data_IF_913711818595
#
_entry.id   IF_913711818595
#
_cell.length_a   1.000
_cell.length_b   1.000
_cell.length_c   1.000
_cell.angle_alpha   90.00
_cell.angle_beta   90.00
_cell.angle_gamma   90.00
#
_symmetry.space_group_name_H-M   'P 1'
#
loop_
_entity.id
_entity.type
_entity.pdbx_description
1 polymer ?
#
# COMPACT_ATOMS: atom_id res chain seq x y z
N UNK A 1 8.11 -18.28 -19.99
CA UNK A 1 7.40 -17.41 -19.88
C UNK A 1 6.30 -17.85 -19.20
N UNK A 2 5.15 -16.90 -18.10
CA UNK A 2 3.71 -17.76 -17.80
C UNK A 2 2.57 -17.55 -18.68
N UNK A 3 2.42 -16.90 -19.42
CA UNK A 3 1.82 -16.38 -21.01
C UNK A 3 0.52 -15.54 -19.56
N UNK A 4 1.02 -14.89 -18.61
CA UNK A 4 -0.02 -13.79 -17.97
C UNK A 4 0.31 -12.40 -18.85
N UNK A 5 -0.88 -11.81 -19.10
CA UNK A 5 -1.24 -10.73 -19.46
C UNK A 5 -0.65 -9.92 -18.58
N UNK A 6 -0.23 -8.41 -18.97
CA UNK A 6 0.68 -7.22 -18.08
C UNK A 6 0.38 -6.50 -18.53
N UNK A 7 0.15 -5.34 -17.72
CA UNK A 7 0.14 -4.00 -18.51
C UNK A 7 0.85 -2.59 -17.48
N UNK A 8 1.62 -2.30 -18.00
CA UNK A 8 2.22 -1.18 -17.27
C UNK A 8 1.67 0.28 -17.67
N UNK A 9 1.49 0.93 -16.04
CA UNK A 9 1.07 2.26 -16.11
C UNK A 9 2.50 3.19 -15.80
N UNK A 10 2.82 4.72 -15.70
CA UNK A 10 3.53 5.22 -15.47
C UNK A 10 2.54 6.59 -15.13
N UNK A 11 3.05 6.66 -13.61
CA UNK A 11 2.76 8.03 -12.67
C UNK A 11 2.77 8.98 -13.54
N UNK A 12 4.11 9.23 -13.70
CA UNK A 12 5.14 10.81 -14.20
C UNK A 12 4.80 11.19 -12.45
N UNK A 13 4.49 12.37 -12.61
CA UNK A 13 4.47 13.79 -11.33
C UNK A 13 3.12 12.74 -10.40
N UNK A 14 2.41 12.29 -10.42
CA UNK A 14 1.98 11.97 -9.48
C UNK A 14 2.27 10.67 -9.06
N UNK A 15 1.72 10.38 -7.51
CA UNK A 15 2.50 9.54 -6.35
C UNK A 15 1.68 7.92 -6.60
N UNK A 16 2.70 7.01 -7.37
CA UNK A 16 2.27 5.59 -7.54
C UNK A 16 0.81 5.52 -6.92
N UNK A 17 0.34 5.78 -5.48
CA UNK A 17 -0.32 4.88 -4.61
C UNK A 17 -1.29 5.80 -4.85
N UNK A 18 -1.60 6.97 -5.48
CA UNK A 18 -2.71 7.73 -6.37
C UNK A 18 -2.88 7.18 -7.58
N UNK A 19 -1.94 6.75 -7.96
CA UNK A 19 -2.40 6.58 -9.92
C UNK A 19 -2.82 5.41 -10.00
N UNK A 20 -2.94 4.08 -8.82
CA UNK A 20 -3.43 3.18 -8.28
C UNK A 20 -5.06 3.03 -8.14
N UNK A 21 -5.15 4.14 -7.21
CA UNK A 21 -6.05 4.36 -6.63
C UNK A 21 -6.74 4.88 -8.06
N UNK A 22 -6.70 6.03 -8.32
CA UNK A 22 -7.67 6.66 -9.31
C UNK A 22 -7.59 6.10 -10.85
N UNK A 23 -6.85 5.13 -11.19
CA UNK A 23 -7.26 4.22 -12.30
C UNK A 23 -7.77 2.78 -12.18
N UNK A 24 -8.14 2.59 -10.74
CA UNK A 24 -8.05 1.61 -10.05
C UNK A 24 -9.44 0.66 -10.87
N UNK A 25 -10.68 1.72 -11.14
CA UNK A 25 -11.37 1.07 -12.30
C UNK A 25 -11.45 0.44 -14.00
N UNK A 26 -10.41 1.29 -14.72
CA UNK A 26 -9.48 1.39 -15.72
C UNK A 26 -8.97 0.16 -15.45
N UNK A 27 -7.89 -0.31 -14.69
CA UNK A 27 -7.76 -1.79 -14.43
C UNK A 27 -8.23 -3.06 -14.50
N UNK A 28 -9.75 -2.37 -13.55
CA UNK A 28 -10.63 -3.58 -13.79
C UNK A 28 -11.04 -3.58 -15.51
N UNK A 29 -11.82 -3.04 -15.40
CA UNK A 29 -12.37 -2.95 -17.07
C UNK A 29 -10.98 -3.42 -18.15
N UNK A 30 -9.58 -3.30 -17.64
CA UNK A 30 -9.11 -4.13 -18.62
C UNK A 30 -8.41 -5.84 -18.18
N UNK A 31 -8.41 -6.10 -17.15
CA UNK A 31 -8.64 -7.57 -16.29
C UNK A 31 -9.62 -8.42 -17.25
N UNK A 32 -11.31 -7.51 -17.38
CA UNK A 32 -12.71 -7.66 -17.74
C UNK A 32 -12.36 -8.37 -19.15
N UNK A 33 -11.27 -7.45 -19.71
CA UNK A 33 -11.38 -7.78 -21.06
C UNK A 33 -9.97 -8.45 -21.40
N UNK A 34 -9.71 -8.62 -21.25
CA UNK A 34 -8.24 -9.96 -20.50
C UNK A 34 -8.98 -11.53 -20.54
N UNK A 35 -10.22 -11.23 -19.98
CA UNK A 35 -10.83 -12.34 -19.32
C UNK A 35 -9.99 -13.11 -18.08
N UNK A 36 -9.78 -12.08 -17.37
CA UNK A 36 -8.74 -12.77 -16.27
C UNK A 36 -9.58 -12.77 -14.98
N UNK A 37 -9.49 -13.69 -14.44
CA UNK A 37 -10.17 -13.78 -13.06
C UNK A 37 -9.58 -13.57 -12.26
N UNK A 38 -8.41 -12.28 -11.77
CA UNK A 38 -7.50 -12.51 -10.89
C UNK A 38 -6.76 -11.19 -11.30
N UNK A 39 -7.06 -10.09 -10.96
CA UNK A 39 -6.31 -8.67 -10.94
C UNK A 39 -5.25 -9.09 -10.15
N UNK A 40 -3.71 -8.42 -10.34
CA UNK A 40 -2.84 -8.39 -9.21
C UNK A 40 -2.50 -6.94 -9.73
N UNK A 41 -2.53 -5.61 -8.84
CA UNK A 41 -1.61 -4.64 -9.01
C UNK A 41 -0.54 -3.79 -8.03
N UNK A 42 0.69 -4.38 -8.54
CA UNK A 42 2.19 -3.80 -7.69
C UNK A 42 2.10 -2.55 -8.11
N UNK A 43 1.98 -1.71 -7.10
CA UNK A 43 2.61 0.18 -6.71
C UNK A 43 4.03 -0.08 -7.15
N UNK A 44 4.69 0.76 -6.91
CA UNK A 44 6.23 1.48 -7.40
C UNK A 44 6.72 1.00 -6.12
N UNK A 45 6.42 0.72 -4.76
CA UNK A 45 7.16 0.04 -3.52
C UNK A 45 7.82 1.51 -3.02
N UNK A 46 7.07 3.13 -2.50
CA UNK A 46 8.23 4.07 -2.59
C UNK A 46 8.22 4.54 -1.16
N UNK A 47 7.27 5.43 -0.54
CA UNK A 47 7.51 5.44 0.68
C UNK A 47 6.80 4.49 1.54
N UNK A 48 6.20 3.63 1.32
CA UNK A 48 5.10 3.20 2.20
C UNK A 48 4.41 3.74 3.48
N UNK A 49 4.12 5.31 2.99
CA UNK A 49 3.41 5.68 3.91
C UNK A 49 1.65 5.63 3.51
N UNK A 50 1.44 5.97 2.34
CA UNK A 50 0.10 5.71 2.06
C UNK A 50 -0.39 4.22 1.69
N UNK A 51 -2.01 4.44 1.74
CA UNK A 51 -2.22 2.54 1.69
C UNK A 51 -3.23 2.76 0.44
N UNK A 52 -2.94 2.23 -0.64
CA UNK A 52 -3.60 2.42 -1.83
C UNK A 52 -4.80 1.50 -1.73
N UNK A 53 -5.42 0.86 -0.85
CA UNK A 53 -6.14 0.13 -0.67
C UNK A 53 -7.47 0.43 -0.69
N UNK A 54 -8.40 -0.79 -1.57
CA UNK A 54 -10.04 -0.50 -1.52
C UNK A 54 -10.52 -1.36 -0.26
N UNK A 55 -11.90 -0.96 0.13
CA UNK A 55 -12.07 -1.84 1.50
C UNK A 55 -12.55 -3.11 0.73
N UNK A 56 -12.91 -3.30 -0.18
CA UNK A 56 -13.34 -4.71 -1.03
C UNK A 56 -12.30 -5.30 -1.64
N UNK A 57 -11.09 -4.61 -1.85
CA UNK A 57 -10.03 -5.92 -2.30
C UNK A 57 -9.04 -5.85 -1.96
N UNK A 58 -8.97 -7.33 -1.58
CA UNK A 58 -7.31 -7.67 -0.94
C UNK A 58 -6.19 -6.68 -0.69
N UNK A 59 -5.45 -6.83 0.46
CA UNK A 59 -4.94 -5.83 0.82
C UNK A 59 -3.52 -6.54 1.10
N UNK A 60 -2.73 -6.50 0.40
CA UNK A 60 -1.22 -7.17 0.89
C UNK A 60 0.11 -6.23 1.35
N UNK A 61 0.14 -6.28 1.70
CA UNK A 61 1.72 -5.00 2.29
C UNK A 61 3.28 -6.42 2.47
N UNK A 62 3.72 -6.54 1.28
CA UNK A 62 5.02 -7.23 1.08
C UNK A 62 6.35 -6.34 1.94
N UNK A 63 6.59 -6.80 2.73
CA UNK A 63 7.71 -6.09 3.31
C UNK A 63 8.68 -6.82 3.43
N UNK A 64 10.29 -6.93 3.07
CA UNK A 64 11.65 -6.86 3.51
C UNK A 64 11.99 -7.27 5.12
N UNK A 65 12.32 -8.49 5.19
CA UNK A 65 12.92 -8.15 6.88
C UNK A 65 14.18 -7.51 6.95
N UNK A 66 14.94 -7.30 6.20
CA UNK A 66 16.35 -6.59 6.01
C UNK A 66 16.49 -5.67 6.12
N UNK A 67 15.33 -5.21 5.88
CA UNK A 67 15.14 -3.34 6.27
C UNK A 67 15.19 -3.04 7.80
N UNK A 68 14.94 -4.03 8.40
CA UNK A 68 15.45 -3.93 10.22
C UNK A 68 13.92 -4.03 11.14
N UNK A 69 14.29 -4.52 12.23
CA UNK A 69 13.59 -5.05 13.08
C UNK A 69 12.07 -4.14 13.33
N UNK A 70 12.30 -2.83 13.52
CA UNK A 70 11.54 -1.83 13.95
C UNK A 70 10.63 -1.37 12.50
N UNK A 71 10.91 -2.00 10.97
CA UNK A 71 10.47 -1.18 9.99
C UNK A 71 8.98 -1.45 10.21
N UNK A 72 8.51 -2.83 10.57
CA UNK A 72 6.76 -2.74 10.47
C UNK A 72 6.35 -1.35 11.09
N UNK A 73 6.38 -1.11 12.16
CA UNK A 73 5.92 -0.19 12.94
C UNK A 73 6.21 1.68 12.39
N UNK A 74 6.80 1.67 11.23
CA UNK A 74 7.18 3.19 10.31
C UNK A 74 5.89 2.58 9.07
N UNK A 75 5.85 1.58 8.63
CA UNK A 75 5.02 1.55 7.24
C UNK A 75 3.69 1.99 7.76
N UNK A 76 3.31 2.70 8.71
CA UNK A 76 1.74 3.34 9.00
C UNK A 76 0.76 2.57 7.98
N UNK A 77 -0.60 3.30 7.49
CA UNK A 77 -1.85 2.58 6.60
C UNK A 77 -1.47 1.44 5.90
N UNK A 78 -0.31 1.42 5.16
CA UNK A 78 0.41 0.27 4.52
C UNK A 78 0.01 -1.02 5.10
N UNK A 79 0.84 -0.77 6.31
CA UNK A 79 0.78 -2.31 7.34
C UNK A 79 -0.38 -2.10 7.97
N UNK A 80 -0.86 -0.90 8.77
CA UNK A 80 -1.74 -1.34 9.94
C UNK A 80 -3.52 -1.33 8.78
N UNK A 81 -3.79 -1.61 7.71
CA UNK A 81 -5.22 -1.46 7.03
C UNK A 81 -4.69 -2.97 6.17
N UNK A 82 -3.76 -3.05 6.45
CA UNK A 82 -3.45 -4.57 5.63
C UNK A 82 -4.19 -5.96 6.04
N UNK A 83 -4.90 -6.67 4.99
CA UNK A 83 -5.21 -8.10 5.41
C UNK A 83 -4.27 -9.18 5.59
N UNK A 84 -3.23 -8.74 4.86
CA UNK A 84 -1.91 -9.71 4.71
C UNK A 84 -0.77 -9.31 4.92
N UNK A 85 0.47 -9.81 5.59
CA UNK A 85 1.87 -8.84 5.75
C UNK A 85 2.60 -10.37 5.42
N UNK A 86 3.19 -9.97 3.81
CA UNK A 86 4.10 -11.12 3.38
C UNK A 86 5.56 -10.58 3.50
N UNK A 87 6.36 -11.71 4.50
CA UNK A 87 7.46 -11.19 5.13
C UNK A 87 8.34 -12.05 4.37
N UNK A 88 9.39 -11.23 3.43
CA UNK A 88 10.33 -11.53 2.61
C UNK A 88 11.80 -11.77 2.73
N UNK A 89 12.48 -12.31 2.13
CA UNK A 89 14.32 -12.66 2.67
C UNK A 89 14.28 -12.74 4.12
N UNK A 90 13.58 -14.01 4.93
CA UNK A 90 13.62 -14.18 6.16
C UNK A 90 14.70 -15.37 5.81
N UNK A 91 15.29 -16.00 4.95
CA UNK A 91 16.68 -16.49 4.83
C UNK A 91 17.82 -15.55 5.03
N UNK A 92 17.98 -14.39 4.66
CA UNK A 92 19.14 -13.58 4.88
C UNK A 92 19.18 -13.17 6.36
N UNK A 93 18.39 -13.48 7.72
CA UNK A 93 18.57 -12.83 8.68
C UNK A 93 18.38 -14.18 9.65
N UNK A 94 18.66 -14.02 10.82
CA UNK A 94 18.35 -14.98 11.93
C UNK A 94 17.05 -15.08 12.37
N UNK A 95 16.77 -16.55 12.79
CA UNK A 95 16.15 -16.83 13.70
C UNK A 95 14.84 -15.59 14.18
N UNK A 96 15.78 -15.31 15.43
CA UNK A 96 15.52 -14.11 16.24
C UNK A 96 15.04 -12.92 15.81
N UNK A 97 15.94 -12.34 14.64
CA UNK A 97 15.11 -11.35 13.90
C UNK A 97 13.71 -11.45 12.99
N UNK A 98 13.43 -12.45 12.81
CA UNK A 98 12.25 -12.53 12.22
C UNK A 98 11.19 -13.25 13.41
N UNK A 99 11.30 -13.56 14.24
CA UNK A 99 10.43 -13.41 15.48
C UNK A 99 10.04 -12.22 15.81
N UNK A 100 10.82 -11.20 15.83
CA UNK A 100 11.04 -9.87 16.52
C UNK A 100 10.36 -9.31 15.27
N UNK A 101 10.70 -9.70 14.40
CA UNK A 101 10.14 -8.71 13.00
C UNK A 101 8.40 -9.14 12.90
N UNK A 102 8.08 -10.33 13.37
CA UNK A 102 6.69 -10.25 13.23
C UNK A 102 5.97 -10.27 14.27
N UNK A 103 6.17 -9.94 15.47
CA UNK A 103 6.21 -9.33 16.78
C UNK A 103 5.44 -8.16 16.12
N UNK A 104 6.40 -7.32 15.70
CA UNK A 104 6.13 -5.91 15.35
C UNK A 104 5.25 -5.65 14.03
N UNK A 105 4.90 -6.84 13.51
CA UNK A 105 3.73 -6.59 12.55
C UNK A 105 2.41 -7.04 13.58
N UNK A 106 2.48 -7.91 14.10
CA UNK A 106 1.23 -8.13 15.14
C UNK A 106 1.07 -6.82 15.85
N UNK A 107 1.89 -6.20 16.52
CA UNK A 107 2.12 -5.09 17.10
C UNK A 107 1.62 -3.69 16.52
N UNK A 108 1.96 -3.97 15.30
CA UNK A 108 1.25 -2.45 14.63
C UNK A 108 -0.42 -3.33 13.60
N UNK A 109 -0.61 -4.39 13.45
CA UNK A 109 -1.73 -5.13 12.95
C UNK A 109 -2.26 -6.23 13.34
N UNK A 110 -2.85 -6.36 14.12
CA UNK A 110 -3.21 -7.29 15.30
C UNK A 110 -4.58 -8.56 14.25
N UNK A 111 -4.77 -7.90 13.83
CA UNK A 111 -5.65 -8.98 12.74
C UNK A 111 -4.91 -9.18 11.20
N UNK A 112 -3.55 -8.70 11.22
CA UNK A 112 -2.98 -9.05 9.98
C UNK A 112 -2.16 -10.56 9.80
N UNK A 113 -2.99 -11.35 8.90
CA UNK A 113 -2.17 -12.61 8.28
C UNK A 113 -0.58 -12.73 7.86
N UNK A 114 0.14 -13.10 8.74
CA UNK A 114 1.31 -12.78 8.64
C UNK A 114 1.53 -14.41 7.62
N UNK A 115 2.21 -14.42 6.76
CA UNK A 115 2.87 -14.83 5.84
C UNK A 115 4.18 -14.44 4.93
N UNK A 116 4.84 -16.38 5.68
CA UNK A 116 6.86 -15.82 5.13
C UNK A 116 6.60 -16.35 3.97
N UNK A 117 7.10 -15.63 2.87
CA UNK A 117 7.69 -16.24 1.67
C UNK A 117 9.09 -15.71 0.99
N UNK A 118 9.74 -16.59 0.82
CA UNK A 118 10.73 -16.49 -0.54
C UNK A 118 10.50 -17.13 -1.96
N UNK A 119 10.77 -15.64 -2.72
CA UNK A 119 10.73 -15.59 -3.84
C UNK A 119 11.65 -16.53 -5.34
N UNK A 120 12.60 -16.71 -4.43
CA UNK A 120 13.67 -18.32 -4.90
C UNK A 120 13.18 -19.60 -4.47
N UNK A 121 12.72 -19.60 -3.53
CA UNK A 121 12.49 -20.84 -3.32
C UNK A 121 10.80 -21.56 -3.55
N UNK A 122 9.94 -20.23 -3.63
CA UNK A 122 8.64 -20.21 -4.07
C UNK A 122 7.75 -20.85 -2.30
N UNK A 123 8.93 -20.51 -1.15
CA UNK A 123 7.96 -20.91 0.06
C UNK A 123 6.82 -19.47 -0.01
N UNK A 124 5.90 -20.18 0.64
CA UNK A 124 4.77 -19.51 0.92
C UNK A 124 3.97 -19.04 -0.14
N UNK A 125 3.96 -19.12 -1.44
CA UNK A 125 3.54 -19.22 -2.65
C UNK A 125 1.86 -19.73 -2.26
N UNK A 126 2.40 -20.77 -1.89
CA UNK A 126 0.78 -21.66 -2.10
C UNK A 126 -0.22 -21.38 -0.97
N UNK A 127 0.35 -20.88 -0.02
CA UNK A 127 -0.30 -20.06 1.09
C UNK A 127 -0.98 -18.34 0.32
N UNK A 128 -0.21 -18.29 0.07
CA UNK A 128 -0.20 -16.13 -0.62
C UNK A 128 -1.22 -16.86 -1.61
N UNK A 129 -1.46 -17.45 -2.61
CA UNK A 129 -2.19 -18.09 -3.38
C UNK A 129 -3.59 -18.85 -3.23
N UNK A 130 -3.50 -19.27 -2.26
CA UNK A 130 -5.39 -19.87 -1.18
C UNK A 130 -6.24 -18.31 -0.82
N UNK A 131 -4.77 -17.40 -0.36
CA UNK A 131 -5.52 -16.65 0.13
C UNK A 131 -6.25 -15.44 -0.64
N UNK A 132 -5.30 -15.27 -2.00
CA UNK A 132 -5.81 -14.44 -3.55
C UNK A 132 -7.31 -15.46 -3.84
N UNK A 133 -7.01 -16.48 -4.11
CA UNK A 133 -8.32 -17.17 -4.60
C UNK A 133 -9.58 -17.17 -3.73
N UNK A 134 -9.60 -17.06 -2.07
CA UNK A 134 -10.50 -17.41 -1.10
C UNK A 134 -11.34 -16.04 -1.03
N UNK A 135 -10.35 -14.95 -1.24
CA UNK A 135 -11.00 -13.30 -0.99
C UNK A 135 -12.31 -13.50 -2.26
N UNK A 136 -13.44 -12.59 -1.80
CA UNK A 136 -14.91 -12.88 -2.09
C UNK A 136 -14.39 -11.52 -3.61
N UNK A 137 -15.49 -11.51 -4.59
CA UNK A 137 -15.17 -11.04 -5.93
C UNK A 137 -15.08 -9.52 -5.73
N UNK A 138 -14.89 -8.73 -6.05
CA UNK A 138 -14.62 -7.07 -6.39
C UNK A 138 -15.81 -6.34 -6.67
N UNK A 139 -16.61 -6.08 -6.17
CA UNK A 139 -18.18 -5.90 -6.79
C UNK A 139 -18.98 -4.28 -5.85
N UNK A 140 -19.18 -3.63 -6.70
CA UNK A 140 -20.19 -2.48 -6.19
C UNK A 140 -18.86 -1.03 -6.05
N UNK A 141 -19.83 -0.16 -4.82
CA UNK A 141 -19.14 0.82 -4.59
C UNK A 141 -17.84 0.38 -3.80
N UNK A 142 -16.33 1.44 -4.03
CA UNK A 142 -15.58 1.07 -3.21
C UNK A 142 -14.82 2.78 -2.37
N UNK A 143 -14.50 2.25 -0.91
CA UNK A 143 -13.98 3.45 -0.33
C UNK A 143 -12.36 2.94 0.05
N UNK A 144 -11.55 3.95 0.14
CA UNK A 144 -10.14 3.27 0.49
C UNK A 144 -10.22 3.31 1.80
N UNK A 145 -9.78 2.49 2.66
CA UNK A 145 -9.31 1.68 4.01
C UNK A 145 -8.34 3.06 4.88
N UNK A 146 -7.76 3.99 3.59
CA UNK A 146 -7.09 5.59 4.59
C UNK A 146 -7.17 6.16 3.84
N UNK A 147 -7.15 7.61 4.66
CA UNK A 147 -7.03 8.88 3.50
C UNK A 147 -5.52 9.47 2.86
N UNK A 148 -5.84 9.26 1.55
CA UNK A 148 -4.41 9.93 0.91
C UNK A 148 -4.48 11.22 1.92
N UNK A 149 -2.95 11.78 1.37
CA UNK A 149 -2.74 12.78 2.12
C UNK A 149 -2.40 13.77 1.05
N UNK A 150 -3.34 13.55 -0.25
CA UNK A 150 -2.72 14.51 -1.39
C UNK A 150 -3.92 15.61 -0.94
N UNK A 151 -3.85 17.22 -1.59
CA UNK A 151 -4.99 17.76 -1.68
C UNK A 151 -4.79 18.64 -0.54
N UNK A 152 -3.82 18.32 0.72
CA UNK A 152 -3.89 19.09 1.87
C UNK A 152 -4.10 20.58 1.93
N UNK A 153 -3.40 20.93 1.30
CA UNK A 153 -2.55 22.90 1.38
C UNK A 153 -2.82 22.57 -0.44
N UNK A 154 -2.27 23.73 -0.47
CA UNK A 154 -2.12 24.57 -2.00
C UNK A 154 -0.56 24.10 -2.28
N UNK A 155 0.35 23.90 -1.36
CA UNK A 155 1.74 23.53 -1.62
C UNK A 155 1.09 22.21 -2.67
N UNK A 156 -0.04 21.15 -2.15
CA UNK A 156 -0.38 19.66 -3.07
C UNK A 156 -0.84 19.99 -4.63
N UNK A 157 -0.87 21.33 -4.45
CA UNK A 157 -1.59 21.68 -5.72
C UNK A 157 -0.90 22.56 -6.71
N UNK A 158 0.19 22.91 -6.46
CA UNK A 158 1.46 23.62 -6.73
C UNK A 158 1.91 24.59 -6.73
N UNK A 159 1.14 25.68 -5.46
CA UNK A 159 1.77 26.88 -5.25
C UNK A 159 3.10 26.56 -4.90
N UNK A 160 4.14 27.79 -5.48
CA UNK A 160 5.36 27.40 -5.42
C UNK A 160 6.05 28.90 -4.38
N UNK A 161 5.29 29.83 -4.05
CA UNK A 161 5.46 30.57 -3.13
C UNK A 161 5.40 30.55 -1.89
N UNK A 162 6.47 30.64 -0.98
CA UNK A 162 7.18 30.39 0.31
C UNK A 162 6.04 31.41 1.27
N UNK A 163 5.66 31.10 1.87
CA UNK A 163 4.98 31.81 3.51
C UNK A 163 3.45 31.43 3.59
N UNK A 164 3.18 31.47 4.97
CA UNK A 164 1.89 30.94 5.14
C UNK A 164 0.06 31.74 4.66
N UNK A 165 0.88 33.30 4.24
CA UNK A 165 -0.19 33.76 3.51
C UNK A 165 -0.17 33.40 2.14
N UNK A 166 0.83 32.84 1.51
CA UNK A 166 0.21 32.46 -0.12
C UNK A 166 -0.23 30.79 0.43
N UNK A 167 -1.15 30.30 1.31
CA UNK A 167 -1.33 28.79 1.20
C UNK A 167 -2.68 28.86 1.81
N UNK A 168 -3.74 28.19 1.68
CA UNK A 168 -4.66 27.77 1.72
C UNK A 168 -5.21 26.19 2.02
N UNK A 169 -5.86 25.91 2.70
CA UNK A 169 -6.39 24.44 3.39
C UNK A 169 -6.03 24.31 4.61
N UNK A 170 -5.24 22.61 4.68
CA UNK A 170 -5.08 22.06 5.97
C UNK A 170 -3.61 22.55 6.51
N UNK A 171 -3.45 23.93 7.46
CA UNK A 171 -2.06 24.34 7.42
C UNK A 171 -1.95 23.67 8.88
N UNK A 172 -0.26 23.58 8.91
CA UNK A 172 0.19 23.16 10.10
C UNK A 172 1.43 24.12 10.81
N UNK A 173 1.18 24.99 11.72
CA UNK A 173 1.76 26.05 12.49
C UNK A 173 3.13 25.33 13.33
N UNK A 174 3.93 26.12 13.28
CA UNK A 174 5.34 25.84 14.33
C UNK A 174 5.17 25.11 15.45
N UNK A 175 4.13 25.84 16.77
CA UNK A 175 3.48 24.85 17.07
C UNK A 175 2.99 23.68 17.56
N UNK A 176 2.89 23.00 16.55
CA UNK A 176 1.83 21.78 16.12
C UNK A 176 0.36 22.00 15.82
N UNK A 177 -0.36 23.19 15.98
CA UNK A 177 -1.59 23.20 15.80
C UNK A 177 -2.47 23.35 14.60
N UNK A 178 -2.62 22.70 14.02
CA UNK A 178 -3.85 22.37 13.39
C UNK A 178 -4.98 23.49 12.44
N UNK A 179 -4.45 24.09 11.88
CA UNK A 179 -6.12 25.14 11.23
C UNK A 179 -6.78 24.80 9.58
N UNK A 180 -7.30 24.96 9.82
CA UNK A 180 -8.65 25.35 8.02
C UNK A 180 -8.14 26.10 7.72
N UNK A 181 -7.63 27.15 6.66
CA UNK A 181 -7.97 28.10 5.67
C UNK A 181 -8.75 27.53 4.51
N UNK A 182 -9.79 28.23 4.35
CA UNK A 182 -10.81 28.14 3.33
C UNK A 182 -10.41 28.76 2.37
N UNK A 183 -11.24 29.12 1.01
CA UNK A 183 -10.92 30.38 0.14
C UNK A 183 -11.14 31.45 0.73
#
# INVERSE_FOLDING_TARGET
RLDVPVAVGLSRDMCPDHYAIYNFQEMMDWAAAQKADILLNETAGLCLRCAPYPDKALAICVIDVTTGPNSPLKVGPLLTTADAAVMTKGDLVSQAEREVFRERIIEANPGCRIIEANGLSGKGSAELAELIRSWPDVEGEMVLRHNPPLAICTLCTGELRVSKEHHRGVLRHLDGFIEYVGE
#
